data_IF_579035564294
#
_entry.id   IF_579035564294
#
_cell.length_a   1.000
_cell.length_b   1.000
_cell.length_c   1.000
_cell.angle_alpha   90.00
_cell.angle_beta   90.00
_cell.angle_gamma   90.00
#
_symmetry.space_group_name_H-M   'P 1'
#
loop_
_entity.id
_entity.type
_entity.pdbx_description
1 polymer ?
#
# COMPACT_ATOMS: atom_id res chain seq x y z
N UNK A 1 -3.16 20.38 15.95
CA UNK A 1 -3.22 19.74 14.42
C UNK A 1 -2.64 18.31 14.60
N UNK A 2 -3.81 17.34 14.70
CA UNK A 2 -5.01 16.87 13.82
C UNK A 2 -4.55 16.34 12.63
N UNK A 3 -3.41 15.62 12.73
CA UNK A 3 -2.62 14.85 11.61
C UNK A 3 -3.49 14.13 11.10
N UNK A 4 -4.42 13.84 9.64
CA UNK A 4 -4.82 13.71 8.78
C UNK A 4 -4.56 12.05 8.88
N UNK A 5 -5.92 11.27 8.84
CA UNK A 5 -5.76 9.90 8.71
C UNK A 5 -4.84 9.22 7.53
N UNK A 6 -4.37 7.95 7.93
CA UNK A 6 -3.94 7.33 6.66
C UNK A 6 -4.26 7.26 5.45
N UNK A 7 -5.86 7.04 5.63
CA UNK A 7 -6.58 7.03 4.31
C UNK A 7 -6.50 8.58 3.32
N UNK A 8 -6.77 9.58 4.52
CA UNK A 8 -6.28 11.26 4.06
C UNK A 8 -5.04 11.45 3.38
N UNK A 9 -4.13 10.89 4.00
CA UNK A 9 -3.05 10.96 3.29
C UNK A 9 -2.84 9.85 1.94
N UNK A 10 -3.43 8.68 1.76
CA UNK A 10 -3.16 7.76 0.45
C UNK A 10 -4.19 8.72 -0.67
N UNK A 11 -5.35 9.15 -0.33
CA UNK A 11 -6.37 9.83 -1.09
C UNK A 11 -5.13 11.08 -1.81
N UNK A 12 -5.09 12.12 -1.41
CA UNK A 12 -3.96 13.33 -1.15
C UNK A 12 -2.78 13.00 -2.22
N UNK A 13 -2.08 12.16 -1.83
CA UNK A 13 -0.90 11.55 -2.64
C UNK A 13 -1.49 11.23 -3.96
N UNK A 14 -2.67 10.13 -3.87
CA UNK A 14 -3.29 9.73 -5.07
C UNK A 14 -3.79 10.99 -5.95
N UNK A 15 -4.32 11.94 -5.44
CA UNK A 15 -4.86 13.06 -6.05
C UNK A 15 -3.75 13.81 -6.73
N UNK A 16 -2.61 13.89 -6.08
CA UNK A 16 -1.56 14.66 -6.09
C UNK A 16 -0.37 13.95 -7.68
N UNK A 17 -0.54 12.61 -7.69
CA UNK A 17 -0.18 11.76 -8.27
C UNK A 17 -1.09 11.90 -10.05
N UNK A 18 -0.68 11.93 -11.06
CA UNK A 18 -0.90 11.99 -12.08
C UNK A 18 -2.10 10.45 -12.56
N UNK A 19 -2.55 10.43 -11.22
CA UNK A 19 -4.05 9.78 -11.11
C UNK A 19 -4.79 9.23 -12.12
N UNK A 20 -5.56 10.66 -12.66
CA UNK A 20 -6.23 10.29 -13.94
C UNK A 20 -6.11 9.31 -14.91
N UNK A 21 -4.60 9.36 -15.00
CA UNK A 21 -4.38 8.11 -15.97
C UNK A 21 -4.33 6.49 -15.77
N UNK A 22 -4.53 6.51 -14.45
CA UNK A 22 -4.65 4.85 -13.88
C UNK A 22 -6.63 4.61 -13.91
N UNK A 23 -6.22 3.47 -14.19
CA UNK A 23 -7.84 3.21 -14.88
C UNK A 23 -7.73 2.83 -12.60
N UNK A 24 -9.60 2.82 -12.66
CA UNK A 24 -9.97 2.41 -11.53
C UNK A 24 -9.90 1.44 -10.77
N UNK A 25 -8.92 0.09 -11.23
CA UNK A 25 -8.66 -1.19 -10.59
C UNK A 25 -7.32 -0.14 -9.77
N UNK A 26 -6.26 -0.13 -10.72
CA UNK A 26 -4.81 0.69 -10.41
C UNK A 26 -5.28 1.67 -9.40
N UNK A 27 -5.92 2.55 -9.16
CA UNK A 27 -6.21 3.87 -8.55
C UNK A 27 -7.09 2.98 -7.25
N UNK A 28 -7.67 1.85 -6.89
CA UNK A 28 -7.37 1.38 -6.17
C UNK A 28 -6.84 0.46 -5.11
N UNK A 29 -5.76 -0.26 -6.15
CA UNK A 29 -4.78 -1.10 -5.18
C UNK A 29 -3.72 0.05 -4.85
N UNK A 30 -3.51 1.25 -5.65
CA UNK A 30 -2.82 2.14 -5.18
C UNK A 30 -3.19 2.87 -3.73
N UNK A 31 -4.61 3.16 -3.72
CA UNK A 31 -5.01 3.73 -2.37
C UNK A 31 -4.85 2.58 -1.46
N UNK A 32 -5.08 1.84 -1.55
CA UNK A 32 -5.02 0.41 -0.54
C UNK A 32 -3.58 0.10 -0.23
N UNK A 33 -2.79 0.20 -0.86
CA UNK A 33 -0.97 0.50 -0.69
C UNK A 33 -0.39 1.55 0.18
N UNK A 34 -0.77 2.48 -0.48
CA UNK A 34 -0.63 4.04 0.19
C UNK A 34 -1.00 4.24 1.34
N UNK A 35 -2.29 3.62 1.61
CA UNK A 35 -3.00 3.54 3.09
C UNK A 35 -2.03 2.51 4.52
N UNK A 36 -1.72 1.53 3.54
CA UNK A 36 -1.08 0.88 4.30
C UNK A 36 0.31 0.99 5.13
N UNK A 37 1.12 1.63 3.64
CA UNK A 37 2.32 2.61 4.27
C UNK A 37 2.10 3.40 5.00
N UNK A 38 1.00 4.34 4.93
CA UNK A 38 0.91 5.52 5.64
C UNK A 38 0.36 5.43 7.37
N UNK A 39 -0.14 4.19 7.57
CA UNK A 39 -0.81 3.22 8.79
C UNK A 39 0.13 2.84 9.40
N UNK A 40 1.04 2.12 9.00
CA UNK A 40 2.29 1.41 9.54
C UNK A 40 3.42 1.62 9.54
N UNK A 41 3.82 2.91 9.31
CA UNK A 41 4.87 3.80 9.46
C UNK A 41 5.64 3.95 8.20
N UNK A 42 5.61 3.97 7.02
CA UNK A 42 5.87 3.62 6.06
C UNK A 42 7.53 4.42 5.79
N UNK A 43 7.54 5.74 6.29
CA UNK A 43 8.75 5.72 6.45
C UNK A 43 10.24 5.53 6.93
N UNK A 44 9.71 4.65 7.88
CA UNK A 44 10.30 3.84 8.80
C UNK A 44 10.68 2.57 8.53
N UNK A 45 9.93 1.81 7.64
CA UNK A 45 10.10 0.46 7.03
C UNK A 45 12.02 0.47 6.43
N UNK A 46 12.28 -0.35 6.95
CA UNK A 46 13.50 -1.38 6.36
C UNK A 46 13.89 -1.41 5.00
N UNK A 47 12.85 -1.80 4.00
CA UNK A 47 12.59 -1.97 3.08
C UNK A 47 10.77 -0.94 2.39
N UNK A 48 11.54 0.24 1.35
CA UNK A 48 10.30 0.88 0.67
C UNK A 48 10.81 1.07 -0.39
N UNK A 49 11.35 0.34 -1.45
CA UNK A 49 11.44 0.66 -2.52
C UNK A 49 10.53 0.98 -3.35
N UNK A 50 10.11 2.27 -4.70
CA UNK A 50 8.94 2.05 -5.05
C UNK A 50 7.88 2.58 -4.37
N UNK A 51 8.16 2.32 -3.33
CA UNK A 51 6.25 2.83 -2.41
C UNK A 51 5.93 4.38 -2.87
N UNK A 52 4.91 4.59 -2.87
CA UNK A 52 4.38 5.82 -3.15
C UNK A 52 5.08 6.44 -4.28
N UNK A 53 5.86 5.76 -5.45
CA UNK A 53 6.13 6.04 -6.41
C UNK A 53 5.33 6.36 -7.64
N UNK A 54 5.21 7.44 -8.34
CA UNK A 54 3.99 7.28 -10.17
C UNK A 54 4.29 5.64 -10.39
N UNK A 55 5.31 4.97 -10.15
CA UNK A 55 5.57 3.64 -11.64
C UNK A 55 4.97 2.79 -10.56
N UNK A 56 4.68 1.63 -11.63
CA UNK A 56 3.32 0.29 -11.42
C UNK A 56 3.79 -0.16 -10.39
N UNK A 57 2.66 0.23 -9.18
CA UNK A 57 2.86 -0.85 -8.34
C UNK A 57 3.43 -2.26 -7.53
N UNK A 58 2.99 -2.80 -9.05
CA UNK A 58 3.97 -3.82 -9.38
C UNK A 58 5.49 -3.98 -9.27
N UNK A 59 6.03 -2.78 -9.30
CA UNK A 59 7.30 -2.95 -9.47
C UNK A 59 7.55 -2.27 -7.98
N UNK A 60 7.08 -1.78 -6.88
CA UNK A 60 7.09 -1.83 -5.25
C UNK A 60 7.62 -3.10 -4.27
N UNK A 61 8.49 -2.79 -3.84
CA UNK A 61 9.25 -3.73 -2.94
C UNK A 61 7.84 -4.48 -1.74
N UNK A 62 7.77 -5.96 -2.26
CA UNK A 62 7.14 -7.18 -1.60
C UNK A 62 5.60 -7.17 -2.38
N UNK A 63 5.39 -5.94 -3.56
CA UNK A 63 4.50 -5.88 -3.98
C UNK A 63 4.17 -7.35 -5.20
N UNK A 64 3.62 -8.35 -5.26
CA UNK A 64 3.84 -8.64 -6.61
C UNK A 64 1.97 -8.85 -7.55
N UNK A 65 2.54 -8.93 -8.97
CA UNK A 65 1.09 -9.27 -9.63
C UNK A 65 1.53 -10.34 -10.68
N UNK A 66 0.77 -11.06 -11.08
CA UNK A 66 0.56 -12.20 -12.32
C UNK A 66 0.37 -11.72 -13.45
N UNK A 67 -0.75 -11.06 -13.65
CA UNK A 67 -1.24 -10.51 -14.89
C UNK A 67 -1.92 -8.74 -14.70
N UNK A 68 -1.18 -8.23 -13.24
CA UNK A 68 -2.39 -7.40 -13.01
C UNK A 68 -4.07 -7.77 -12.81
N UNK A 69 -4.69 -7.45 -11.55
CA UNK A 69 -4.01 -6.95 -10.44
C UNK A 69 -3.15 -7.27 -9.62
N UNK A 70 -2.70 -6.56 -8.34
CA UNK A 70 -1.70 -7.04 -7.45
C UNK A 70 -2.56 -8.44 -6.80
N UNK A 71 -1.50 -9.55 -6.80
CA UNK A 71 -1.94 -10.70 -5.90
C UNK A 71 -1.36 -11.18 -4.59
N UNK A 72 -0.36 -10.38 -4.29
CA UNK A 72 0.43 -10.76 -3.15
C UNK A 72 1.18 -9.08 -2.74
N UNK A 73 1.10 -9.47 -1.11
CA UNK A 73 1.61 -8.46 -0.75
C UNK A 73 2.83 -8.58 0.55
N UNK A 74 4.08 -8.88 0.37
CA UNK A 74 4.97 -9.52 1.51
C UNK A 74 5.81 -8.62 1.92
N UNK A 75 5.15 -7.68 3.32
CA UNK A 75 6.76 -7.28 3.60
C UNK A 75 7.29 -8.01 4.82
N UNK A 76 7.40 -9.29 4.85
CA UNK A 76 8.06 -10.19 6.15
C UNK A 76 9.20 -9.28 6.56
N UNK A 77 9.17 -9.07 7.94
CA UNK A 77 10.78 -8.53 8.30
C UNK A 77 11.02 -7.15 8.08
N UNK A 78 9.78 -5.91 7.80
CA UNK A 78 10.01 -4.54 7.12
C UNK A 78 9.77 -3.41 8.44
N UNK A 79 9.41 -3.82 9.43
CA UNK A 79 9.42 -3.15 10.79
C UNK A 79 8.26 -2.51 10.94
N UNK A 80 7.11 -3.13 10.61
CA UNK A 80 5.68 -2.24 10.19
C UNK A 80 5.72 -1.57 11.56
N UNK A 81 4.87 -0.46 11.83
CA UNK A 81 4.58 0.38 13.09
C UNK A 81 3.57 0.69 13.27
N UNK A 82 2.41 -0.03 13.03
CA UNK A 82 1.11 0.66 13.68
C UNK A 82 -0.38 -0.64 13.51
N UNK A 83 -1.20 -0.01 12.66
CA UNK A 83 -2.24 -1.22 12.72
C UNK A 83 -2.14 -1.37 10.79
N UNK A 84 -2.66 -2.80 10.68
CA UNK A 84 -3.21 -3.62 9.47
C UNK A 84 -4.72 -2.16 8.78
N UNK A 85 -4.89 -1.52 7.64
CA UNK A 85 -5.88 -0.84 7.90
C UNK A 85 -7.07 -1.79 6.95
N UNK A 86 -8.13 -1.38 7.10
CA UNK A 86 -9.00 -2.29 6.88
C UNK A 86 -9.23 -2.29 5.18
N UNK A 87 -8.34 -1.21 4.57
CA UNK A 87 -8.56 -0.73 3.16
C UNK A 87 -7.64 -1.56 2.18
N UNK A 88 -6.62 -2.36 3.33
CA UNK A 88 -6.17 -3.77 2.92
C UNK A 88 -7.06 -4.89 2.23
N UNK A 89 -8.30 -4.83 2.11
CA UNK A 89 -9.33 -5.68 1.49
C UNK A 89 -9.72 -5.66 0.40
N UNK A 90 -9.44 -3.78 -0.19
CA UNK A 90 -9.87 -4.03 -1.48
C UNK A 90 -8.89 -4.30 -2.48
N UNK A 91 -7.36 -4.75 -1.84
CA UNK A 91 -6.50 -5.69 -2.81
C UNK A 91 -7.61 -7.44 -2.71
N UNK A 92 -8.40 -7.66 -2.20
CA UNK A 92 -8.97 -8.97 -2.19
C UNK A 92 -9.60 -9.35 -3.17
N UNK A 93 -10.58 -8.63 -3.66
CA UNK A 93 -11.26 -8.53 -5.22
C UNK A 93 -10.72 -9.85 -5.89
N UNK A 94 -9.37 -9.60 -5.79
CA UNK A 94 -8.47 -10.14 -6.70
C UNK A 94 -7.37 -11.54 -6.60
N UNK A 95 -7.00 -11.88 -5.90
CA UNK A 95 -5.95 -12.81 -5.35
C UNK A 95 -5.72 -13.13 -3.42
N UNK A 96 -5.45 -13.88 -3.34
CA UNK A 96 -4.55 -14.06 -1.61
C UNK A 96 -4.04 -13.06 -1.01
N UNK A 97 -4.33 -12.30 -0.22
CA UNK A 97 -3.73 -11.18 0.14
C UNK A 97 -3.15 -11.68 1.56
N UNK A 98 -1.46 -11.93 1.73
CA UNK A 98 -0.88 -12.22 3.08
C UNK A 98 -0.06 -11.21 3.34
N UNK A 99 -0.27 -10.54 4.17
CA UNK A 99 0.18 -8.90 5.20
C UNK A 99 0.46 -9.99 6.09
N UNK A 100 1.87 -10.36 6.42
CA UNK A 100 1.97 -10.66 7.91
C UNK A 100 3.18 -9.74 8.63
N UNK A 101 2.31 -9.24 9.61
CA UNK A 101 2.61 -8.40 11.06
C UNK A 101 3.48 -9.78 11.91
N UNK A 102 4.65 -9.05 11.94
CA UNK A 102 5.29 -9.23 13.22
C UNK A 102 4.80 -8.57 14.94
N UNK A 103 3.87 -8.94 15.05
CA UNK A 103 3.78 -8.19 16.65
C UNK A 103 5.45 -8.43 17.33
N UNK A 104 5.64 -7.56 17.53
CA UNK A 104 6.93 -7.37 18.49
C UNK A 104 6.20 -8.24 19.57
N UNK A 105 6.50 -9.51 20.60
CA UNK A 105 6.17 -9.43 22.21
C UNK A 105 6.54 -8.35 22.83
#
# INVERSE_FOLDING_TARGET
PGGSSPQALAFAWLAETEASFYSPMSARQRYALATLYYATSGANWTRRDGWLNPTNECSWYGVSCEVDPVSEVSLNNNDLVGSLPVDISLLVDMGKVQVVFRYLE
#
